data_IF_284930947894
#
_entry.id   IF_284930947894
#
_cell.length_a   1.000
_cell.length_b   1.000
_cell.length_c   1.000
_cell.angle_alpha   90.00
_cell.angle_beta   90.00
_cell.angle_gamma   90.00
#
_symmetry.space_group_name_H-M   'P 1'
#
loop_
_entity.id
_entity.type
_entity.pdbx_description
1 polymer ?
#
# COMPACT_ATOMS: atom_id res chain seq x y z
N UNK A 1 23.02 5.79 -27.56
CA UNK A 1 21.48 6.19 -27.77
C UNK A 1 21.32 7.37 -27.63
N UNK A 2 20.43 8.54 -28.49
CA UNK A 2 20.85 10.16 -28.33
C UNK A 2 19.66 10.17 -26.50
N UNK A 3 19.89 10.65 -25.82
CA UNK A 3 18.95 10.85 -24.60
C UNK A 3 17.80 11.87 -25.06
N UNK A 4 17.75 12.70 -25.70
CA UNK A 4 16.31 13.19 -26.13
C UNK A 4 15.32 12.11 -26.91
N UNK A 5 15.87 11.25 -27.80
CA UNK A 5 14.80 10.33 -28.68
C UNK A 5 14.51 9.30 -26.95
N UNK A 6 15.08 9.04 -26.39
CA UNK A 6 14.76 8.48 -24.88
C UNK A 6 13.48 8.71 -24.21
N UNK A 7 13.65 10.12 -23.77
CA UNK A 7 12.97 11.08 -22.96
C UNK A 7 11.39 11.14 -23.75
N UNK A 8 11.66 11.40 -25.42
CA UNK A 8 10.62 11.48 -25.64
C UNK A 8 9.80 10.04 -26.41
N UNK A 9 10.31 8.96 -26.28
CA UNK A 9 10.03 7.61 -26.42
C UNK A 9 9.42 7.31 -25.29
N UNK A 10 10.24 7.77 -23.81
CA UNK A 10 9.25 7.18 -22.28
C UNK A 10 8.12 8.22 -22.19
N UNK A 11 8.37 9.76 -21.94
CA UNK A 11 7.14 10.37 -22.11
C UNK A 11 5.89 9.81 -22.99
N UNK A 12 5.98 9.32 -24.40
CA UNK A 12 5.36 8.86 -25.30
C UNK A 12 4.15 7.33 -24.50
N UNK A 13 5.06 6.44 -24.02
CA UNK A 13 4.56 5.38 -23.55
C UNK A 13 4.30 5.30 -21.85
N UNK A 14 4.70 6.42 -21.46
CA UNK A 14 4.09 7.35 -20.03
C UNK A 14 2.76 7.56 -20.32
N UNK A 15 1.79 8.33 -21.21
CA UNK A 15 0.92 8.71 -21.55
C UNK A 15 1.51 10.33 -21.56
N UNK A 16 2.54 11.01 -21.38
CA UNK A 16 2.63 12.22 -20.89
C UNK A 16 2.72 13.48 -21.97
N UNK A 17 2.64 12.67 -23.28
CA UNK A 17 2.58 13.53 -24.93
C UNK A 17 1.14 14.02 -24.81
N UNK A 18 0.49 14.54 -25.54
CA UNK A 18 -0.79 15.21 -25.98
C UNK A 18 -1.31 13.86 -26.98
N UNK A 19 -0.79 13.51 -27.70
CA UNK A 19 -1.24 12.48 -28.78
C UNK A 19 -1.24 10.94 -28.10
N UNK A 20 -0.79 10.99 -26.90
CA UNK A 20 -0.72 9.52 -26.44
C UNK A 20 -1.05 9.31 -24.80
N UNK A 21 -2.39 10.61 -24.56
CA UNK A 21 -2.67 10.40 -23.46
C UNK A 21 -4.04 9.21 -23.42
N UNK A 22 -4.51 8.99 -22.28
CA UNK A 22 -5.13 7.86 -22.82
C UNK A 22 -6.94 8.31 -21.82
N UNK A 23 -7.93 7.69 -21.59
CA UNK A 23 -9.03 8.59 -21.36
C UNK A 23 -9.67 7.24 -20.28
N UNK A 24 -8.52 6.43 -19.41
CA UNK A 24 -8.89 5.17 -18.76
C UNK A 24 -7.98 5.36 -17.35
N UNK A 25 -8.11 5.56 -16.41
CA UNK A 25 -7.44 5.97 -15.22
C UNK A 25 -6.92 4.52 -14.90
N UNK A 26 -7.67 3.14 -14.96
CA UNK A 26 -7.25 1.91 -15.03
C UNK A 26 -5.94 1.66 -15.75
N UNK A 27 -6.33 1.23 -17.00
CA UNK A 27 -5.17 1.61 -17.98
C UNK A 27 -3.90 2.32 -18.03
N UNK A 28 -4.43 4.04 -17.26
CA UNK A 28 -2.93 4.47 -17.30
C UNK A 28 -2.30 3.55 -16.16
N UNK A 29 -3.11 4.14 -14.99
CA UNK A 29 -1.92 3.13 -13.53
C UNK A 29 -1.51 1.70 -13.94
N UNK A 30 -1.91 1.25 -15.10
CA UNK A 30 -1.27 -0.90 -15.54
C UNK A 30 -0.47 -0.04 -16.89
N UNK A 31 -0.18 0.97 -17.09
CA UNK A 31 1.28 1.26 -18.28
C UNK A 31 1.60 2.26 -17.67
N UNK A 32 1.86 2.39 -16.71
CA UNK A 32 3.16 2.85 -15.34
C UNK A 32 3.10 2.07 -14.54
N UNK A 33 2.67 0.47 -14.63
CA UNK A 33 3.24 -0.22 -13.90
C UNK A 33 2.33 -0.13 -12.68
N UNK A 34 2.07 1.33 -11.88
CA UNK A 34 1.50 1.82 -10.80
C UNK A 34 1.99 3.05 -10.52
N UNK A 35 0.72 3.99 -9.59
CA UNK A 35 0.85 5.30 -9.02
C UNK A 35 1.27 5.14 -7.73
N UNK A 36 2.33 5.85 -7.48
CA UNK A 36 3.06 6.48 -6.16
C UNK A 36 1.77 7.32 -5.29
N UNK A 37 1.48 6.42 -4.17
CA UNK A 37 0.12 6.91 -3.10
C UNK A 37 -0.10 7.09 -1.81
N UNK A 38 1.62 7.25 -1.80
CA UNK A 38 2.26 7.63 -0.06
C UNK A 38 1.42 8.94 0.14
N UNK A 39 1.39 9.71 -0.28
CA UNK A 39 0.70 11.37 -0.34
C UNK A 39 -0.75 10.68 -1.06
N UNK A 40 -1.84 11.81 -0.76
CA UNK A 40 -3.15 10.81 -0.97
C UNK A 40 -3.20 12.03 -2.40
N UNK A 41 -2.40 13.21 -2.69
CA UNK A 41 -2.73 13.93 -4.04
C UNK A 41 -2.00 13.14 -5.01
N UNK A 42 -0.67 12.73 -5.22
CA UNK A 42 0.16 12.10 -5.73
C UNK A 42 -0.47 11.60 -7.14
N UNK A 43 -1.28 10.05 -6.69
CA UNK A 43 -1.87 9.51 -8.01
C UNK A 43 -3.00 10.60 -8.62
N UNK A 44 -3.66 11.57 -7.61
CA UNK A 44 -4.37 12.66 -9.02
C UNK A 44 -3.56 13.27 -9.80
N UNK A 45 -2.05 13.99 -9.53
CA UNK A 45 -1.77 14.56 -10.61
C UNK A 45 -0.79 13.70 -11.05
N UNK A 46 -0.54 12.62 -10.78
CA UNK A 46 -0.14 11.71 -12.23
C UNK A 46 -1.12 11.57 -12.79
N UNK A 47 -2.43 11.26 -12.53
CA UNK A 47 -3.16 10.60 -14.03
C UNK A 47 -3.36 12.20 -14.46
N UNK A 48 -3.83 12.91 -14.03
CA UNK A 48 -4.19 14.30 -14.46
C UNK A 48 -2.74 14.56 -15.74
N UNK A 49 -1.96 14.64 -15.64
CA UNK A 49 -0.79 14.28 -16.37
C UNK A 49 -1.22 13.22 -17.79
N UNK A 50 -1.82 12.39 -17.48
CA UNK A 50 -1.79 11.02 -18.37
C UNK A 50 -3.30 11.11 -19.02
N UNK A 51 -4.09 11.36 -18.25
CA UNK A 51 -5.35 10.82 -18.66
C UNK A 51 -6.54 12.21 -19.10
N UNK A 52 -6.84 12.54 -20.60
CA UNK A 52 -7.48 13.13 -21.47
C UNK A 52 -8.60 13.64 -20.24
N UNK A 53 -9.24 15.00 -20.03
CA UNK A 53 -10.30 15.03 -19.26
C UNK A 53 -10.60 14.80 -17.57
N UNK A 54 -9.44 14.16 -17.11
CA UNK A 54 -9.34 13.57 -15.87
C UNK A 54 -10.40 14.39 -15.00
N UNK A 55 -11.03 13.36 -14.44
CA UNK A 55 -11.98 14.06 -13.26
C UNK A 55 -11.66 12.96 -11.55
N UNK A 56 -11.55 13.77 -10.80
CA UNK A 56 -10.60 13.21 -9.55
C UNK A 56 -11.64 12.23 -8.87
N UNK A 57 -13.14 11.90 -9.24
CA UNK A 57 -14.18 10.78 -9.17
C UNK A 57 -14.08 9.53 -9.77
N UNK A 58 -13.47 9.37 -11.14
CA UNK A 58 -12.95 8.55 -11.51
C UNK A 58 -12.15 7.63 -11.24
N UNK A 59 -10.93 8.37 -10.39
CA UNK A 59 -10.05 7.98 -9.45
C UNK A 59 -10.37 7.01 -8.29
N UNK A 60 -11.45 8.13 -7.54
CA UNK A 60 -12.31 7.21 -6.26
C UNK A 60 -13.30 6.35 -6.53
N UNK A 61 -13.87 6.82 -7.97
CA UNK A 61 -15.06 5.34 -7.92
C UNK A 61 -14.01 3.95 -8.60
N UNK A 62 -12.79 4.44 -9.24
CA UNK A 62 -12.00 3.18 -9.72
C UNK A 62 -11.62 2.67 -8.18
N UNK A 63 -11.13 3.10 -7.28
CA UNK A 63 -10.58 2.55 -5.48
C UNK A 63 -11.78 2.37 -4.95
N UNK A 64 -12.77 2.69 -5.05
CA UNK A 64 -14.20 2.76 -3.72
C UNK A 64 -15.04 1.57 -4.36
N UNK A 65 -15.75 1.99 -5.35
CA UNK A 65 -17.10 1.58 -5.76
C UNK A 65 -16.92 0.69 -6.82
N UNK A 66 -16.09 0.78 -7.83
CA UNK A 66 -15.70 -0.31 -8.48
C UNK A 66 -14.51 -1.24 -7.86
N UNK A 67 -13.76 -0.77 -7.38
CA UNK A 67 -12.57 -1.80 -6.90
C UNK A 67 -11.66 -2.29 -7.81
N UNK A 68 -11.59 -1.63 -8.90
CA UNK A 68 -10.64 -1.62 -10.07
C UNK A 68 -9.06 -1.21 -9.95
N UNK A 69 -9.28 -0.34 -9.06
CA UNK A 69 -7.71 0.15 -8.38
C UNK A 69 -7.43 -0.64 -6.75
N UNK A 70 -6.59 -0.59 -6.34
CA UNK A 70 -6.40 -1.10 -5.41
C UNK A 70 -4.90 -0.30 -4.79
N UNK A 71 -4.97 -0.09 -3.25
CA UNK A 71 -3.84 0.78 -2.62
C UNK A 71 -2.74 -0.62 -1.50
N UNK A 72 -1.67 -0.77 -2.32
CA UNK A 72 -0.99 -1.29 -1.58
C UNK A 72 0.70 -0.91 -1.47
N UNK A 73 1.32 -1.70 -0.15
CA UNK A 73 2.57 -1.17 -0.06
C UNK A 73 3.31 -2.46 -0.91
N UNK A 74 4.01 -1.75 -1.48
CA UNK A 74 4.82 -2.75 -2.96
C UNK A 74 6.38 -1.89 -2.93
N UNK A 75 7.23 -1.41 -4.09
CA UNK A 75 8.08 -1.07 -4.50
C UNK A 75 8.74 0.09 -3.26
N UNK A 76 9.83 -0.16 -2.54
CA UNK A 76 10.49 0.07 -1.37
C UNK A 76 9.60 0.71 -0.43
N UNK A 77 8.83 -0.14 0.28
CA UNK A 77 8.30 -0.56 1.26
C UNK A 77 7.32 0.76 1.22
N UNK A 78 6.72 1.26 0.34
CA UNK A 78 6.31 2.32 0.38
C UNK A 78 4.54 2.41 -0.94
N UNK A 79 3.66 3.17 -0.50
CA UNK A 79 1.70 2.97 -0.93
C UNK A 79 2.32 3.30 -2.01
N UNK A 80 1.54 2.21 -3.19
CA UNK A 80 0.86 2.73 -4.58
C UNK A 80 -0.24 2.65 -4.49
N UNK A 81 -1.40 3.07 -6.21
CA UNK A 81 -2.39 2.62 -6.29
C UNK A 81 -2.03 1.98 -7.71
N UNK A 82 -2.76 0.76 -7.75
CA UNK A 82 -2.29 -0.60 -8.99
C UNK A 82 -3.42 -0.99 -9.32
N UNK A 83 -3.46 -1.56 -10.66
CA UNK A 83 -4.50 -2.53 -10.99
C UNK A 83 -4.83 -4.03 -10.24
N UNK A 84 -6.56 -3.61 -9.07
CA UNK A 84 -6.61 -4.73 -8.45
C UNK A 84 -6.14 -6.85 -8.54
N UNK A 85 -6.42 -6.51 -10.14
CA UNK A 85 -5.87 -8.09 -10.86
C UNK A 85 -4.51 -8.39 -10.43
N UNK A 86 -3.35 -7.63 -10.30
CA UNK A 86 -2.32 -7.47 -10.24
C UNK A 86 -1.80 -7.60 -9.03
N UNK A 87 -2.41 -7.57 -7.71
CA UNK A 87 -2.43 -7.12 -6.25
C UNK A 87 -1.59 -8.92 -6.00
N UNK A 88 -1.71 -9.94 -6.72
CA UNK A 88 -0.80 -11.13 -5.96
C UNK A 88 0.39 -10.67 -6.61
N UNK A 89 0.23 -10.56 -8.09
CA UNK A 89 2.03 -10.35 -8.91
C UNK A 89 2.43 -9.10 -7.92
N UNK A 90 2.23 -7.97 -7.61
CA UNK A 90 3.16 -7.21 -7.12
C UNK A 90 3.35 -7.68 -5.46
N UNK A 91 2.39 -8.41 -5.12
CA UNK A 91 2.55 -8.64 -3.39
C UNK A 91 3.32 -9.93 -3.62
N UNK A 92 3.91 -10.85 -3.92
CA UNK A 92 4.52 -11.89 -4.14
C UNK A 92 6.17 -11.45 -5.08
N UNK A 93 5.99 -10.20 -5.93
CA UNK A 93 7.54 -10.01 -6.61
C UNK A 93 8.19 -9.21 -5.43
N UNK A 94 7.47 -8.62 -3.83
CA UNK A 94 8.11 -8.31 -2.97
C UNK A 94 8.54 -8.99 -1.82
N UNK A 95 7.58 -10.51 -1.47
CA UNK A 95 7.41 -11.02 -0.46
C UNK A 95 8.83 -10.87 0.40
N UNK A 96 9.58 -11.56 -0.46
CA UNK A 96 10.96 -11.36 0.77
C UNK A 96 12.02 -10.12 1.41
N UNK A 97 11.01 -8.89 0.78
CA UNK A 97 11.40 -7.88 1.17
C UNK A 97 10.85 -7.23 2.18
N UNK A 98 9.32 -7.48 2.70
CA UNK A 98 8.18 -6.91 3.03
C UNK A 98 8.37 -6.51 4.57
N UNK A 99 9.16 -7.28 5.24
CA UNK A 99 8.35 -8.05 6.41
C UNK A 99 9.55 -8.36 7.56
N UNK A 100 10.41 -8.77 7.12
CA UNK A 100 11.73 -9.73 8.09
C UNK A 100 12.22 -7.90 9.50
N UNK A 101 12.71 -6.97 8.50
CA UNK A 101 13.80 -5.84 9.32
C UNK A 101 12.61 -5.09 10.33
N UNK A 102 11.41 -4.70 9.57
CA UNK A 102 10.36 -4.33 10.28
C UNK A 102 9.41 -5.04 11.36
N UNK A 103 9.66 -5.80 11.39
CA UNK A 103 8.62 -7.02 12.50
C UNK A 103 9.71 -7.33 13.34
N UNK A 104 10.88 -7.50 13.23
CA UNK A 104 11.67 -7.61 14.14
C UNK A 104 12.19 -6.98 14.85
N UNK A 105 12.41 -5.31 14.13
CA UNK A 105 12.02 -4.40 14.78
C UNK A 105 10.95 -3.72 15.68
N UNK A 106 10.09 -3.77 15.32
CA UNK A 106 8.89 -3.45 15.96
C UNK A 106 8.74 -4.71 17.06
N UNK A 107 8.86 -5.64 17.13
CA UNK A 107 9.25 -6.81 17.91
C UNK A 107 10.21 -6.01 19.17
N UNK A 108 11.19 -5.66 19.47
CA UNK A 108 12.30 -4.94 19.93
C UNK A 108 11.80 -3.95 20.80
N UNK A 109 10.82 -3.44 19.84
CA UNK A 109 10.17 -1.90 20.78
C UNK A 109 8.83 -2.43 21.53
N UNK A 110 8.86 -3.30 21.39
CA UNK A 110 7.44 -3.43 22.17
C UNK A 110 8.18 -4.64 22.86
N UNK A 111 8.77 -5.00 23.50
CA UNK A 111 9.64 -5.27 24.67
C UNK A 111 10.12 -3.92 25.61
N UNK A 112 10.83 -3.43 25.01
CA UNK A 112 11.59 -2.78 25.36
C UNK A 112 10.51 -1.48 26.40
N UNK A 113 9.46 -1.61 25.12
CA UNK A 113 8.01 -0.55 26.14
C UNK A 113 7.22 -1.45 27.06
N UNK A 114 8.22 -2.56 27.44
CA UNK A 114 7.81 -3.35 28.50
C UNK A 114 5.98 -4.12 28.27
N UNK A 115 5.62 -3.80 27.14
CA UNK A 115 4.39 -4.19 27.01
C UNK A 115 4.38 -6.10 26.80
N UNK A 116 5.35 -6.40 26.56
CA UNK A 116 5.40 -7.81 27.00
C UNK A 116 6.83 -8.17 27.02
N UNK A 117 6.64 -9.66 27.22
CA UNK A 117 7.98 -10.11 27.44
C UNK A 117 8.63 -10.90 26.36
N UNK A 118 10.12 -10.87 26.17
CA UNK A 118 10.87 -11.23 24.93
C UNK A 118 10.34 -12.72 24.32
N UNK A 119 10.10 -13.54 25.21
CA UNK A 119 9.88 -14.88 25.03
C UNK A 119 8.22 -15.28 24.46
N UNK A 120 7.63 -14.22 24.73
CA UNK A 120 6.57 -14.39 24.64
C UNK A 120 6.06 -12.94 23.03
N UNK A 121 6.43 -12.44 22.83
CA UNK A 121 6.13 -10.98 21.82
C UNK A 121 5.86 -11.59 20.23
N UNK A 122 6.09 -12.66 20.33
CA UNK A 122 5.86 -13.64 18.66
C UNK A 122 3.58 -13.92 19.21
N UNK A 123 3.39 -14.44 20.35
CA UNK A 123 2.51 -14.65 20.82
C UNK A 123 1.61 -13.49 21.07
N UNK A 124 2.04 -12.79 21.62
CA UNK A 124 1.78 -11.12 21.38
C UNK A 124 1.16 -10.67 20.11
N UNK A 125 1.76 -10.18 19.75
CA UNK A 125 1.79 -10.21 17.96
C UNK A 125 1.01 -10.65 17.37
N UNK A 126 0.90 -11.72 17.67
CA UNK A 126 0.05 -12.67 16.85
C UNK A 126 -0.98 -12.35 17.15
N UNK A 127 -1.86 -12.79 18.84
CA UNK A 127 -2.99 -12.32 19.31
C UNK A 127 -3.73 -10.94 18.65
N UNK A 128 -3.03 -10.06 19.01
CA UNK A 128 -2.85 -8.69 18.87
C UNK A 128 -3.60 -8.38 17.06
N UNK A 129 -2.67 -9.37 15.82
CA UNK A 129 -3.10 -9.15 14.68
C UNK A 129 -4.74 -9.88 14.12
N UNK A 130 -4.96 -11.15 14.85
CA UNK A 130 -5.99 -11.73 15.27
C UNK A 130 -7.50 -11.10 15.41
N UNK A 131 -6.91 -10.47 16.23
CA UNK A 131 -7.88 -8.94 17.09
C UNK A 131 -8.59 -7.88 16.05
N UNK A 132 -7.29 -7.67 15.40
CA UNK A 132 -7.48 -6.52 13.99
C UNK A 132 -8.64 -7.39 13.58
N UNK A 133 -8.35 -8.17 12.79
CA UNK A 133 -8.96 -9.52 11.94
C UNK A 133 -10.01 -9.05 12.37
N UNK A 134 -10.39 -9.84 13.31
CA UNK A 134 -11.68 -10.01 13.76
C UNK A 134 -12.76 -9.12 13.79
N UNK A 135 -12.29 -7.50 14.12
CA UNK A 135 -12.71 -6.25 14.47
C UNK A 135 -13.46 -6.16 12.87
N UNK A 136 -12.52 -6.56 12.31
CA UNK A 136 -13.15 -5.92 10.83
C UNK A 136 -13.35 -6.88 9.74
N UNK A 137 -13.48 -8.44 10.42
CA UNK A 137 -15.23 -9.32 10.13
C UNK A 137 -15.95 -8.87 10.59
N UNK A 138 -16.53 -8.84 11.72
CA UNK A 138 -17.38 -8.38 12.45
C UNK A 138 -18.11 -6.82 11.87
N UNK A 139 -16.93 -5.88 11.46
CA UNK A 139 -17.25 -3.92 11.40
C UNK A 139 -17.64 -3.60 10.02
N UNK A 140 -16.37 -4.75 9.06
CA UNK A 140 -16.07 -3.83 8.13
C UNK A 140 -15.23 -3.08 8.39
N UNK A 141 -15.14 -2.28 6.95
CA UNK A 141 -13.92 -1.05 6.43
C UNK A 141 -14.09 -0.26 8.31
N UNK A 142 -12.91 -0.24 8.55
CA UNK A 142 -12.52 0.40 9.91
C UNK A 142 -11.33 1.49 10.33
N UNK A 143 -11.14 2.77 10.62
CA UNK A 143 -10.56 3.14 10.99
C UNK A 143 -9.54 3.01 12.02
N UNK A 144 -8.16 3.21 12.31
CA UNK A 144 -6.98 2.89 13.24
C UNK A 144 -7.94 3.44 14.66
N UNK A 145 -8.38 4.35 14.76
CA UNK A 145 -9.53 5.00 15.70
C UNK A 145 -10.47 3.81 16.38
N UNK A 146 -11.03 3.46 15.51
CA UNK A 146 -12.36 2.53 16.14
C UNK A 146 -11.39 1.35 16.41
N UNK A 147 -10.79 0.58 15.63
CA UNK A 147 -9.54 -0.68 15.79
C UNK A 147 -9.38 -0.43 17.03
N UNK A 148 -8.82 0.54 17.91
CA UNK A 148 -7.85 1.23 18.74
C UNK A 148 -9.11 0.50 19.56
N UNK A 149 -10.18 1.77 19.67
CA UNK A 149 -11.29 1.43 20.19
C UNK A 149 -11.49 -0.26 20.64
N UNK A 150 -11.76 -0.88 19.60
CA UNK A 150 -12.26 -2.53 20.21
C UNK A 150 -10.91 -3.06 20.81
N UNK A 151 -9.73 -2.59 20.53
CA UNK A 151 -8.53 -3.38 20.90
C UNK A 151 -7.76 -2.42 22.02
N UNK A 152 -8.52 -2.13 22.74
CA UNK A 152 -7.35 -0.96 24.06
C UNK A 152 -6.07 -1.27 23.94
N UNK A 153 -5.50 -2.36 23.99
CA UNK A 153 -3.78 -2.78 24.09
C UNK A 153 -3.11 -1.86 22.85
N UNK A 154 -3.39 -1.79 21.77
CA UNK A 154 -3.59 -0.59 20.43
C UNK A 154 -3.31 0.72 20.97
N UNK A 155 -3.90 1.17 21.45
CA UNK A 155 -3.72 2.50 22.23
C UNK A 155 -2.71 2.73 23.10
N UNK A 156 -1.81 1.84 23.12
CA UNK A 156 -0.54 2.22 23.91
C UNK A 156 0.56 2.70 23.20
N UNK A 157 1.41 3.96 24.06
CA UNK A 157 1.86 4.40 23.16
C UNK A 157 3.33 4.61 23.52
N UNK A 158 4.40 4.33 22.59
CA UNK A 158 5.92 3.86 22.28
C UNK A 158 6.89 5.08 21.52
N UNK A 159 7.03 5.47 22.34
CA UNK A 159 8.86 6.49 22.34
C UNK A 159 9.66 5.55 21.18
N UNK A 160 9.90 6.82 19.99
CA UNK A 160 10.83 6.53 19.41
C UNK A 160 11.93 7.64 19.22
N UNK A 161 13.26 7.45 18.24
CA UNK A 161 14.05 8.17 18.38
C UNK A 161 14.80 9.01 19.50
N UNK A 162 14.66 8.25 20.65
CA UNK A 162 15.00 8.95 22.07
C UNK A 162 16.38 10.39 21.56
N UNK A 163 16.55 11.75 22.29
CA UNK A 163 17.35 12.30 21.68
C UNK A 163 17.93 12.61 20.65
N UNK A 164 16.85 12.33 19.77
CA UNK A 164 16.81 13.05 18.49
C UNK A 164 15.83 14.12 18.08
N UNK A 165 16.05 15.15 17.35
CA UNK A 165 15.63 16.01 16.31
C UNK A 165 14.11 15.38 16.49
N UNK A 166 13.88 14.78 15.68
CA UNK A 166 12.45 13.50 15.39
C UNK A 166 11.85 13.01 16.77
N UNK A 167 12.21 12.91 17.57
CA UNK A 167 11.50 11.81 18.30
C UNK A 167 9.97 12.11 18.75
N UNK A 168 9.55 11.14 18.76
CA UNK A 168 8.02 11.08 19.02
C UNK A 168 7.35 9.85 19.47
N UNK A 169 5.94 9.69 19.46
CA UNK A 169 5.07 9.19 20.20
C UNK A 169 4.29 8.68 19.16
N UNK A 170 3.91 7.17 18.99
CA UNK A 170 2.82 6.85 18.05
C UNK A 170 2.01 5.38 18.75
N UNK A 171 1.24 5.14 18.59
CA UNK A 171 0.17 4.02 19.18
C UNK A 171 0.05 2.58 18.71
N UNK A 172 0.47 1.87 19.29
CA UNK A 172 0.95 0.14 18.79
C UNK A 172 -0.01 -0.04 17.57
N UNK A 173 -1.09 0.67 17.71
CA UNK A 173 -2.24 0.36 16.38
C UNK A 173 -1.82 1.68 14.89
N UNK A 174 -1.26 2.47 15.28
CA UNK A 174 -0.87 3.17 14.22
C UNK A 174 0.49 3.06 13.47
N UNK A 175 1.20 2.18 13.61
CA UNK A 175 2.11 1.28 13.45
C UNK A 175 1.87 0.17 12.79
N UNK A 176 1.14 -1.03 13.49
CA UNK A 176 0.96 -2.03 13.56
C UNK A 176 0.31 -2.29 12.30
N UNK A 177 -0.85 -2.01 12.05
CA UNK A 177 -1.96 -1.56 11.11
C UNK A 177 -1.37 -1.39 10.04
N UNK A 178 -0.88 -0.09 9.71
CA UNK A 178 -0.38 0.11 8.09
C UNK A 178 0.83 -0.83 7.82
N UNK A 179 2.00 -1.00 8.76
CA UNK A 179 3.35 -1.51 8.63
C UNK A 179 3.37 -3.10 8.52
N UNK A 180 2.69 -3.62 9.62
CA UNK A 180 2.79 -5.13 9.85
C UNK A 180 1.54 -5.95 9.59
N UNK A 181 0.66 -5.55 9.71
CA UNK A 181 -0.67 -6.53 9.09
C UNK A 181 -1.10 -5.80 7.65
N UNK A 182 -0.90 -4.31 6.86
CA UNK A 182 -0.83 -3.90 5.46
C UNK A 182 0.35 -5.03 4.71
N UNK A 183 1.43 -5.27 5.58
CA UNK A 183 2.71 -5.60 4.68
C UNK A 183 2.29 -7.29 4.52
N UNK A 184 2.13 -7.72 5.27
CA UNK A 184 1.66 -9.40 5.33
C UNK A 184 0.37 -9.76 4.13
N UNK A 185 -0.48 -8.19 3.73
CA UNK A 185 -1.48 -8.66 2.39
C UNK A 185 -3.01 -8.83 2.99
N UNK A 186 -2.77 -8.99 4.92
CA UNK A 186 -4.41 -9.03 5.16
C UNK A 186 -4.98 -7.92 5.13
N UNK A 187 -4.80 -6.86 4.93
CA UNK A 187 -5.63 -5.61 5.11
C UNK A 187 -4.90 -4.57 3.42
N UNK A 188 -6.22 -4.04 3.37
CA UNK A 188 -6.01 -3.07 2.38
C UNK A 188 -6.38 -1.39 2.79
N UNK A 189 -5.83 -0.11 2.27
CA UNK A 189 -6.30 0.74 2.24
C UNK A 189 -7.56 1.33 2.19
N UNK A 190 -8.66 1.26 2.40
CA UNK A 190 -10.56 1.66 1.81
C UNK A 190 -10.77 3.26 1.68
N UNK A 191 -11.80 3.43 1.88
CA UNK A 191 -11.61 4.80 1.70
C UNK A 191 -11.16 6.10 2.68
N UNK A 192 -10.72 7.03 2.55
CA UNK A 192 -10.39 7.67 3.27
C UNK A 192 -11.58 8.69 4.12
N UNK A 193 -11.45 9.15 5.48
CA UNK A 193 -12.48 9.84 6.14
C UNK A 193 -12.25 11.30 5.46
N UNK A 194 -13.06 12.14 5.25
CA UNK A 194 -13.12 13.64 5.15
C UNK A 194 -13.00 13.77 3.61
N UNK A 195 -12.10 14.66 3.40
CA UNK A 195 -11.70 14.81 1.62
C UNK A 195 -10.63 13.76 1.21
N UNK A 196 -11.17 14.07 0.20
CA UNK A 196 -9.55 13.06 -0.82
C UNK A 196 -8.37 13.49 -0.80
N UNK A 197 -7.83 14.48 -0.01
CA UNK A 197 -6.93 14.94 0.84
C UNK A 197 -6.24 14.07 1.98
N UNK A 198 -7.39 13.69 2.60
CA UNK A 198 -7.40 12.98 4.12
C UNK A 198 -5.88 11.91 3.57
N UNK A 199 -5.14 11.93 5.17
CA UNK A 199 -4.19 10.88 5.08
C UNK A 199 -5.23 9.47 6.04
N UNK A 200 -6.42 9.72 6.42
CA UNK A 200 -7.26 8.92 7.61
C UNK A 200 -7.99 8.08 7.12
N UNK A 201 -7.09 6.78 6.52
CA UNK A 201 -7.84 5.25 5.75
C UNK A 201 -8.53 4.92 7.11
N UNK A 202 -9.64 4.14 6.45
CA UNK A 202 -10.04 2.74 6.63
C UNK A 202 -9.22 2.21 6.22
N UNK A 203 -9.14 0.58 6.86
CA UNK A 203 -8.50 -0.56 6.64
C UNK A 203 -9.86 -1.67 6.58
N UNK A 204 -9.74 -2.21 5.49
CA UNK A 204 -10.50 -3.40 5.30
C UNK A 204 -9.74 -5.11 4.93
N UNK A 205 -10.10 -6.08 5.46
CA UNK A 205 -9.85 -7.11 5.37
C UNK A 205 -9.43 -7.23 3.52
N UNK A 206 -8.58 -7.86 2.96
CA UNK A 206 -8.28 -7.78 1.98
C UNK A 206 -9.13 -8.83 1.47
N UNK A 207 -9.38 -9.86 1.93
CA UNK A 207 -10.58 -10.72 0.90
C UNK A 207 -11.82 -10.80 1.10
N UNK A 208 -11.87 -9.57 1.69
CA UNK A 208 -13.73 -9.03 1.73
C UNK A 208 -13.62 -7.34 0.60
N UNK A 209 -12.52 -7.14 0.62
CA UNK A 209 -12.37 -6.07 -0.17
C UNK A 209 -12.40 -6.72 -1.54
N UNK A 210 -11.52 -7.47 -1.50
CA UNK A 210 -11.14 -7.89 -3.50
C UNK A 210 -11.53 -9.62 -3.68
N UNK A 211 -12.62 -9.95 -2.80
CA UNK A 211 -12.61 -11.63 -3.06
C UNK A 211 -12.17 -12.54 -3.96
N UNK A 212 -12.20 -12.11 -5.34
CA UNK A 212 -11.33 -12.62 -6.54
C UNK A 212 -9.94 -12.93 -6.86
N UNK A 213 -9.11 -12.20 -5.40
CA UNK A 213 -7.12 -11.78 -5.01
C UNK A 213 -6.98 -13.14 -3.82
N UNK A 214 -6.27 -14.28 -5.09
CA UNK A 214 -5.42 -15.17 -4.77
C UNK A 214 -3.86 -14.69 -4.02
N UNK A 215 -3.31 -14.49 -3.36
CA UNK A 215 -2.18 -13.30 -2.90
C UNK A 215 -1.15 -15.17 -3.00
N UNK A 216 -1.48 -16.04 -3.44
CA UNK A 216 -0.47 -17.05 -3.79
C UNK A 216 -0.50 -17.52 -4.78
N UNK A 217 -1.67 -17.29 -5.79
CA UNK A 217 -1.68 -17.31 -7.08
C UNK A 217 -0.56 -18.03 -8.03
N UNK A 218 0.48 -17.00 -7.73
CA UNK A 218 1.80 -16.82 -8.40
C UNK A 218 2.77 -16.87 -7.12
N UNK A 219 4.05 -17.91 -7.98
CA UNK A 219 5.19 -18.13 -7.39
C UNK A 219 5.72 -16.47 -7.12
N UNK A 220 7.07 -15.65 -6.06
CA UNK A 220 7.92 -15.30 -5.85
C UNK A 220 8.77 -14.80 -7.41
N UNK A 221 8.98 -15.87 -8.20
CA UNK A 221 10.07 -15.77 -9.09
C UNK A 221 8.83 -15.05 -10.46
N UNK A 222 8.01 -15.82 -10.69
CA UNK A 222 6.95 -15.36 -11.97
C UNK A 222 6.54 -14.03 -11.70
N UNK A 223 6.54 -13.35 -10.29
CA UNK A 223 5.94 -11.93 -10.24
C UNK A 223 7.05 -11.28 -10.25
N UNK A 224 8.22 -11.51 -9.94
CA UNK A 224 9.62 -10.96 -10.01
C UNK A 224 10.21 -10.76 -11.91
N UNK A 225 9.95 -11.79 -12.84
CA UNK A 225 9.64 -11.76 -14.39
C UNK A 225 8.58 -10.97 -14.66
N UNK A 226 7.49 -10.86 -14.35
CA UNK A 226 6.36 -10.14 -14.55
C UNK A 226 6.47 -8.68 -14.63
N UNK A 227 7.22 -8.59 -13.05
CA UNK A 227 7.32 -6.87 -13.02
C UNK A 227 8.48 -6.69 -13.47
N UNK A 228 10.23 -7.23 -13.88
CA UNK A 228 10.39 -6.93 -14.75
C UNK A 228 10.33 -6.00 -16.44
N UNK A 229 9.57 -7.32 -16.72
CA UNK A 229 9.20 -7.12 -18.52
C UNK A 229 8.19 -5.61 -18.02
N UNK A 230 7.06 -5.61 -17.26
CA UNK A 230 6.20 -4.66 -17.11
C UNK A 230 6.91 -3.07 -17.07
N UNK A 231 7.92 -2.95 -16.00
CA UNK A 231 8.84 -2.44 -15.60
C UNK A 231 9.72 -1.49 -17.25
N UNK A 232 10.27 -2.59 -18.19
CA UNK A 232 11.13 -2.57 -19.35
C UNK A 232 10.25 -1.96 -20.23
N UNK A 233 8.28 -2.33 -20.03
CA UNK A 233 7.67 -1.64 -20.82
C UNK A 233 7.52 -0.43 -20.95
N UNK A 234 7.55 0.13 -19.47
CA UNK A 234 7.08 1.51 -19.28
C UNK A 234 8.41 2.28 -19.35
N UNK A 235 9.12 2.16 -18.56
CA UNK A 235 10.47 2.82 -18.05
C UNK A 235 11.97 2.58 -18.90
N UNK A 236 11.68 1.62 -19.58
CA UNK A 236 12.87 0.72 -20.29
C UNK A 236 13.36 1.79 -21.41
N UNK A 237 15.14 2.06 -21.44
CA UNK A 237 16.00 1.19 -21.48
C UNK A 237 16.49 1.56 -19.84
N UNK A 238 16.54 0.20 -19.38
CA UNK A 238 17.44 0.06 -17.88
C UNK A 238 18.08 -0.79 -17.61
N UNK A 239 18.74 -0.58 -16.37
CA UNK A 239 20.17 -1.68 -15.86
C UNK A 239 19.48 -2.22 -14.93
#
# INVERSE_FOLDING_TARGET
MKVALINSYLAHKQHLLPGSRLTDVVQAARDIVALHGTDPTGPHISLWARVAGFQREALEDALYEQRALAKLLCMRVTLHVLPSDQVSLFFQAYATHRTRPEAERFKAVLVQAGLCQEQKVDLFLGNLQRRVLDVLAEKGPSTVRQINAAVPELKSKIRHSEGKAYAGEFSIGSYLIPNIVGARGLLIRARPRGTWRSTLYEYALLSDWLPGVDLESVTPQEARTWLVHRYLAAFGPAT
#
